data_IF_797179063799
#
_entry.id   IF_797179063799
#
_cell.length_a   1.000
_cell.length_b   1.000
_cell.length_c   1.000
_cell.angle_alpha   90.00
_cell.angle_beta   90.00
_cell.angle_gamma   90.00
#
_symmetry.space_group_name_H-M   'P 1'
#
loop_
_entity.id
_entity.type
_entity.pdbx_description
1 polymer ?
#
# COMPACT_ATOMS: atom_id res chain seq x y z
N UNK A 1 6.18 -25.83 13.92
CA UNK A 1 5.13 -24.80 13.31
C UNK A 1 4.16 -24.67 12.03
N UNK A 2 3.30 -24.02 12.22
CA UNK A 2 2.69 -24.77 10.99
C UNK A 2 2.68 -23.72 10.10
N UNK A 3 3.48 -23.44 8.90
CA UNK A 3 3.12 -23.15 7.77
C UNK A 3 1.63 -22.67 6.95
N UNK A 4 1.05 -24.04 7.32
CA UNK A 4 -0.61 -24.51 7.10
C UNK A 4 -0.83 -22.92 7.67
N UNK A 5 -0.88 -22.11 8.56
CA UNK A 5 -1.76 -20.86 9.20
C UNK A 5 -1.42 -19.27 8.30
N UNK A 6 -0.69 -19.41 7.72
CA UNK A 6 -0.23 -18.50 6.75
C UNK A 6 -1.67 -17.93 5.39
N UNK A 7 -2.09 -17.01 5.71
CA UNK A 7 -3.08 -16.35 4.36
C UNK A 7 -2.89 -17.14 3.39
N UNK A 8 -4.10 -17.05 2.47
CA UNK A 8 -4.04 -17.40 1.10
C UNK A 8 -3.52 -16.25 0.10
N UNK A 9 -4.08 -15.28 0.27
CA UNK A 9 -3.90 -14.24 -0.37
C UNK A 9 -3.84 -13.04 1.02
N UNK A 10 -3.01 -12.27 0.32
CA UNK A 10 -2.98 -10.45 0.96
C UNK A 10 -2.99 -9.43 -0.09
N UNK A 11 -3.78 -8.73 -0.13
CA UNK A 11 -4.59 -7.91 -1.11
C UNK A 11 -4.00 -6.65 -0.76
N UNK A 12 -3.02 -6.15 -1.04
CA UNK A 12 -3.11 -4.22 -1.06
C UNK A 12 -3.47 -3.53 -1.98
N UNK A 13 -4.23 -2.71 -1.20
CA UNK A 13 -5.09 -1.86 -2.42
C UNK A 13 -4.62 -0.09 -1.94
N UNK A 14 -4.24 0.48 -2.76
CA UNK A 14 -4.07 2.25 -2.51
C UNK A 14 -5.74 2.70 -2.57
N UNK A 15 -5.27 3.80 -1.91
CA UNK A 15 -6.71 4.48 -1.85
C UNK A 15 -7.29 4.74 -3.08
N UNK A 16 -8.53 5.38 -3.19
CA UNK A 16 -8.93 5.83 -4.28
C UNK A 16 -8.78 7.01 -4.62
N UNK A 17 -8.89 7.99 -5.47
CA UNK A 17 -9.16 8.94 -6.09
C UNK A 17 -9.03 9.85 -5.10
N UNK A 18 -7.97 10.82 -4.10
CA UNK A 18 -7.99 11.91 -2.95
C UNK A 18 -8.59 13.45 -3.66
N UNK A 19 -8.71 14.04 -3.34
CA UNK A 19 -8.76 15.68 -3.41
C UNK A 19 -7.39 16.24 -3.36
N UNK A 20 -6.54 15.70 -2.71
CA UNK A 20 -5.21 16.10 -3.50
C UNK A 20 -4.33 15.30 -4.47
N UNK A 21 -4.82 14.56 -4.93
CA UNK A 21 -4.71 13.75 -6.41
C UNK A 21 -5.02 14.50 -7.92
N UNK A 22 -6.11 15.66 -7.39
CA UNK A 22 -6.75 16.53 -8.21
C UNK A 22 -5.96 18.01 -8.10
N UNK A 23 -5.81 18.44 -6.92
CA UNK A 23 -5.19 19.71 -7.04
C UNK A 23 -4.53 20.18 -5.42
N UNK A 24 -3.08 19.98 -5.24
CA UNK A 24 -2.07 20.04 -4.58
C UNK A 24 -1.99 21.28 -3.62
N UNK A 25 -3.00 21.98 -3.81
CA UNK A 25 -2.80 23.56 -2.75
C UNK A 25 -4.11 22.80 -1.53
N UNK A 26 -4.72 22.24 -2.18
CA UNK A 26 -5.02 21.77 -0.40
C UNK A 26 -4.04 21.17 0.97
N UNK A 27 -3.08 21.17 0.40
CA UNK A 27 -1.39 20.65 1.27
C UNK A 27 -1.56 22.11 2.33
N UNK A 28 -2.00 23.17 1.56
CA UNK A 28 -1.37 24.46 2.18
C UNK A 28 -2.84 24.71 3.54
N UNK A 29 -3.84 24.22 3.31
CA UNK A 29 -4.74 24.29 4.20
C UNK A 29 -5.81 22.68 5.18
N UNK A 30 -5.25 21.91 4.69
CA UNK A 30 -6.14 20.41 4.67
C UNK A 30 -4.84 19.53 5.77
N UNK A 31 -4.80 19.41 6.62
CA UNK A 31 -3.72 18.10 6.94
C UNK A 31 -3.79 16.89 6.20
N UNK A 32 -2.72 16.48 5.75
CA UNK A 32 -2.45 15.25 4.92
C UNK A 32 -2.94 14.41 5.25
N UNK A 33 -3.10 13.46 6.42
CA UNK A 33 -4.22 12.55 6.92
C UNK A 33 -5.65 12.59 7.26
N UNK A 34 -6.29 14.43 7.09
CA UNK A 34 -7.62 14.66 6.85
C UNK A 34 -8.04 14.85 5.23
N UNK A 35 -7.36 14.59 4.57
CA UNK A 35 -7.74 14.81 3.03
C UNK A 35 -8.57 13.86 2.65
N UNK A 36 -10.54 14.11 2.51
CA UNK A 36 -10.81 12.63 1.93
C UNK A 36 -10.73 12.91 0.26
N UNK A 37 -11.42 11.35 0.01
CA UNK A 37 -11.77 10.75 -1.58
C UNK A 37 -12.48 12.16 -2.22
N UNK A 38 -12.34 12.11 -3.56
CA UNK A 38 -13.47 12.80 -4.44
C UNK A 38 -14.54 11.83 -4.77
N UNK A 39 -15.79 12.27 -5.21
CA UNK A 39 -16.60 11.33 -5.36
C UNK A 39 -16.73 10.17 -6.33
N UNK A 40 -15.41 10.23 -7.07
CA UNK A 40 -14.89 9.73 -8.13
C UNK A 40 -13.90 8.50 -7.17
N UNK A 41 -13.38 8.85 -6.68
CA UNK A 41 -12.57 7.93 -5.56
C UNK A 41 -13.16 6.74 -4.99
N UNK A 42 -14.68 7.66 -4.55
CA UNK A 42 -15.51 6.24 -3.71
C UNK A 42 -16.16 5.36 -4.71
N UNK A 43 -16.10 5.69 -6.05
CA UNK A 43 -16.65 5.07 -7.60
C UNK A 43 -15.63 4.09 -7.52
N UNK A 44 -14.04 4.83 -7.31
CA UNK A 44 -13.06 3.81 -8.13
C UNK A 44 -13.27 2.40 -6.82
N UNK A 45 -13.25 2.91 -5.35
CA UNK A 45 -13.42 1.94 -4.52
C UNK A 45 -14.07 0.94 -4.55
N UNK A 46 -15.48 1.36 -4.60
CA UNK A 46 -16.48 0.51 -5.13
C UNK A 46 -16.46 -0.42 -6.16
N UNK A 47 -16.22 -0.28 -7.20
CA UNK A 47 -15.86 -1.45 -7.93
C UNK A 47 -14.28 -1.94 -7.85
N UNK A 48 -13.70 -1.81 -6.97
CA UNK A 48 -12.26 -2.26 -6.01
C UNK A 48 -12.90 -3.65 -5.52
N UNK A 49 -13.89 -3.28 -4.86
CA UNK A 49 -14.66 -3.98 -3.96
C UNK A 49 -15.36 -5.02 -4.24
N UNK A 50 -15.64 -4.88 -5.29
CA UNK A 50 -16.53 -6.08 -6.36
C UNK A 50 -15.72 -7.07 -6.79
N UNK A 51 -14.02 -6.91 -7.21
CA UNK A 51 -12.65 -7.45 -7.68
C UNK A 51 -12.60 -8.14 -6.51
N UNK A 52 -12.30 -7.54 -5.28
CA UNK A 52 -11.89 -8.11 -3.99
C UNK A 52 -12.91 -9.33 -3.24
N UNK A 53 -14.14 -8.84 -3.70
CA UNK A 53 -14.93 -9.74 -3.23
C UNK A 53 -14.67 -11.64 -4.06
N UNK A 54 -14.85 -11.06 -5.00
CA UNK A 54 -14.70 -12.22 -5.94
C UNK A 54 -13.09 -13.24 -5.82
N UNK A 55 -12.02 -12.33 -5.35
CA UNK A 55 -11.02 -12.53 -4.71
C UNK A 55 -10.93 -13.50 -3.97
N UNK A 56 -11.70 -12.75 -3.02
CA UNK A 56 -11.53 -13.86 -1.96
C UNK A 56 -13.19 -14.58 -1.15
N UNK A 57 -13.35 -14.75 -2.28
CA UNK A 57 -14.43 -16.22 -2.57
C UNK A 57 -15.63 -16.14 -1.48
N UNK A 58 -15.81 -14.81 -0.91
CA UNK A 58 -17.11 -14.96 0.26
C UNK A 58 -16.29 -14.94 1.34
N UNK A 59 -14.76 -15.55 1.82
CA UNK A 59 -14.76 -15.84 2.52
C UNK A 59 -13.74 -14.54 3.70
N UNK A 60 -13.87 -14.96 4.91
CA UNK A 60 -13.38 -13.69 6.16
C UNK A 60 -12.24 -13.01 5.70
N UNK A 61 -12.14 -11.71 5.94
CA UNK A 61 -11.17 -11.35 5.69
C UNK A 61 -10.45 -10.45 6.83
N UNK A 62 -9.57 -10.26 7.48
CA UNK A 62 -8.35 -9.49 8.05
C UNK A 62 -7.80 -7.80 7.50
N UNK A 63 -8.49 -6.94 8.32
CA UNK A 63 -8.48 -5.67 7.71
C UNK A 63 -7.37 -4.85 8.41
N UNK A 64 -6.13 -4.40 7.87
CA UNK A 64 -5.67 -3.31 8.35
C UNK A 64 -5.81 -2.40 7.17
N UNK A 65 -5.80 -1.04 7.88
CA UNK A 65 -6.15 0.31 6.92
C UNK A 65 -5.16 1.72 7.83
N UNK A 66 -4.45 2.26 6.66
CA UNK A 66 -3.87 3.64 7.04
C UNK A 66 -4.98 4.41 7.96
N UNK A 67 -4.54 4.66 8.43
CA UNK A 67 -5.45 5.99 9.82
C UNK A 67 -5.82 7.19 8.79
N UNK A 68 -5.14 7.29 7.62
CA UNK A 68 -5.76 8.45 6.86
C UNK A 68 -7.02 8.80 6.56
N UNK A 69 -7.84 9.74 6.49
CA UNK A 69 -9.56 9.88 5.70
C UNK A 69 -9.55 8.69 4.66
N UNK A 70 -8.61 9.27 3.46
CA UNK A 70 -8.89 8.61 1.92
C UNK A 70 -9.16 7.38 2.01
N UNK A 71 -7.76 6.95 3.03
CA UNK A 71 -7.87 5.16 3.04
C UNK A 71 -8.93 4.55 4.15
N UNK A 72 -9.37 4.90 4.86
CA UNK A 72 -10.57 4.51 5.73
C UNK A 72 -11.63 4.77 5.07
N UNK A 73 -12.16 5.78 4.02
CA UNK A 73 -13.43 5.89 3.44
C UNK A 73 -12.90 4.75 1.91
N UNK A 74 -11.82 4.88 1.75
CA UNK A 74 -11.74 3.35 0.62
C UNK A 74 -11.98 2.28 1.07
N UNK A 75 -12.02 2.12 2.45
CA UNK A 75 -12.66 0.67 3.36
C UNK A 75 -14.30 0.56 2.96
N UNK A 76 -14.54 1.85 3.86
CA UNK A 76 -16.25 1.88 3.59
C UNK A 76 -16.83 1.87 2.13
N UNK A 77 -16.18 2.38 1.25
CA UNK A 77 -16.56 2.03 -0.19
C UNK A 77 -16.55 0.98 -0.59
N UNK A 78 -15.68 0.07 -0.12
CA UNK A 78 -15.40 -1.39 -0.54
C UNK A 78 -16.77 -2.32 -0.66
N UNK A 79 -17.41 -2.20 0.34
CA UNK A 79 -18.76 -2.98 0.49
C UNK A 79 -18.29 -4.40 1.02
N UNK A 80 -17.55 -4.54 1.79
CA UNK A 80 -17.13 -5.53 2.45
C UNK A 80 -17.27 -6.14 3.55
N UNK A 81 -18.13 -5.31 4.52
CA UNK A 81 -18.37 -5.18 5.75
C UNK A 81 -19.19 -6.66 6.26
N UNK A 82 -19.63 -7.45 5.73
CA UNK A 82 -20.09 -8.63 5.75
C UNK A 82 -18.93 -9.44 5.58
N UNK A 83 -17.61 -9.46 5.11
CA UNK A 83 -16.73 -10.34 4.81
C UNK A 83 -15.33 -10.07 6.11
N UNK A 84 -15.80 -8.40 6.77
CA UNK A 84 -14.45 -8.22 7.82
C UNK A 84 -14.76 -8.52 8.85
N UNK A 85 -14.03 -9.87 9.33
CA UNK A 85 -14.18 -10.42 10.68
C UNK A 85 -13.05 -9.42 11.82
N UNK A 86 -12.19 -9.21 11.04
CA UNK A 86 -11.65 -8.14 12.22
C UNK A 86 -10.96 -6.51 11.28
N UNK A 87 -11.19 -6.13 11.70
CA UNK A 87 -10.38 -4.45 11.15
C UNK A 87 -10.09 -3.38 11.73
N UNK A 88 -8.08 -3.36 12.13
CA UNK A 88 -7.38 -2.27 12.66
C UNK A 88 -6.70 -1.42 11.83
N UNK A 89 -7.01 0.26 12.37
CA UNK A 89 -6.25 0.93 12.19
C UNK A 89 -4.82 1.01 12.47
N UNK A 90 -3.90 0.94 11.49
CA UNK A 90 -2.20 0.57 11.58
C UNK A 90 -1.64 1.66 10.80
N UNK A 91 -1.16 2.50 12.07
CA UNK A 91 -0.61 4.06 11.66
C UNK A 91 0.91 3.72 10.74
N UNK A 92 1.33 2.39 11.29
CA UNK A 92 2.71 2.08 10.13
C UNK A 92 2.14 2.28 8.69
N UNK A 93 1.06 2.01 8.14
CA UNK A 93 0.52 1.88 7.13
C UNK A 93 0.19 3.52 6.31
N UNK A 94 0.21 4.49 7.09
CA UNK A 94 0.48 5.91 6.52
C UNK A 94 1.25 6.41 5.51
N UNK A 95 1.14 6.80 4.57
CA UNK A 95 1.55 7.49 3.66
C UNK A 95 2.94 8.21 4.14
N UNK A 96 4.01 8.11 3.19
CA UNK A 96 5.58 9.25 3.65
C UNK A 96 4.79 10.62 3.99
N UNK A 97 4.96 10.75 5.14
CA UNK A 97 4.76 12.29 5.52
C UNK A 97 5.87 13.03 4.94
N UNK A 98 5.66 14.42 4.25
CA UNK A 98 5.74 15.49 3.34
C UNK A 98 6.44 16.71 4.10
N UNK A 99 5.96 16.51 5.73
CA UNK A 99 5.54 17.98 6.29
C UNK A 99 4.17 18.21 6.59
N UNK A 100 4.25 19.38 7.46
CA UNK A 100 2.72 19.71 8.20
C UNK A 100 2.02 20.50 6.75
N UNK A 101 1.99 21.45 6.45
CA UNK A 101 1.32 22.08 5.65
C UNK A 101 2.25 22.74 4.91
N UNK A 102 2.11 22.60 3.41
CA UNK A 102 3.46 23.05 2.20
C UNK A 102 2.18 23.76 1.32
N UNK A 103 3.22 24.94 1.07
CA UNK A 103 3.03 25.45 -0.36
C UNK A 103 3.05 24.80 -1.52
N UNK A 104 2.36 25.07 -2.98
CA UNK A 104 2.52 24.68 -3.73
C UNK A 104 3.53 24.53 -4.42
N UNK A 105 4.35 25.46 -4.52
CA UNK A 105 6.14 25.74 -5.03
C UNK A 105 7.04 25.02 -4.07
N UNK A 106 6.99 24.88 -2.71
CA UNK A 106 7.39 23.57 -2.30
C UNK A 106 7.33 22.50 -2.52
N UNK A 107 6.25 22.11 -2.41
CA UNK A 107 5.70 20.72 -2.92
C UNK A 107 6.59 20.15 -4.56
N UNK A 108 6.56 21.13 -5.34
CA UNK A 108 6.95 21.06 -6.11
C UNK A 108 8.64 20.78 -6.36
N UNK A 109 9.09 22.00 -5.89
CA UNK A 109 10.83 21.79 -5.46
C UNK A 109 10.81 20.85 -4.88
N UNK A 110 10.47 20.13 -4.12
CA UNK A 110 10.86 18.64 -3.11
C UNK A 110 10.72 17.58 -4.14
N UNK A 111 9.71 17.45 -5.23
CA UNK A 111 9.49 16.52 -5.74
C UNK A 111 10.24 16.27 -6.56
N UNK A 112 11.00 17.86 -7.13
CA UNK A 112 12.10 17.95 -8.44
C UNK A 112 13.42 17.14 -8.02
N UNK A 113 13.24 17.56 -6.85
CA UNK A 113 14.91 16.97 -5.88
C UNK A 113 14.75 15.67 -5.40
N UNK A 114 13.71 14.94 -5.19
CA UNK A 114 13.49 13.52 -4.66
C UNK A 114 13.56 12.98 -6.23
N UNK A 115 13.24 12.81 -7.47
CA UNK A 115 13.62 12.44 -8.59
C UNK A 115 14.73 12.42 -9.07
N UNK A 116 15.50 13.48 -8.89
CA UNK A 116 16.80 13.73 -8.80
C UNK A 116 17.60 13.10 -7.98
N UNK A 117 17.29 12.77 -6.56
CA UNK A 117 18.28 11.94 -5.41
C UNK A 117 17.65 10.85 -5.11
N UNK A 118 16.48 10.19 -6.04
CA UNK A 118 16.08 9.07 -5.74
C UNK A 118 15.01 8.91 -4.23
N UNK A 119 13.92 8.12 -4.68
CA UNK A 119 12.72 7.88 -3.95
C UNK A 119 13.19 7.53 -2.46
N UNK A 120 14.08 6.31 -2.76
CA UNK A 120 14.37 5.65 -1.12
C UNK A 120 14.96 6.77 -0.14
N UNK A 121 15.99 7.26 -0.56
CA UNK A 121 16.82 8.08 0.24
C UNK A 121 16.58 9.41 0.30
N UNK A 122 15.82 10.06 -0.23
CA UNK A 122 15.41 11.55 -0.35
C UNK A 122 14.59 11.77 1.04
N UNK A 123 15.00 12.53 1.65
CA UNK A 123 14.24 12.95 3.22
C UNK A 123 13.35 14.30 2.42
N UNK A 124 12.40 14.62 2.85
CA UNK A 124 11.51 15.59 3.01
C UNK A 124 11.59 16.45 3.93
N UNK A 125 12.31 17.66 3.75
CA UNK A 125 12.24 18.80 4.87
C UNK A 125 11.13 18.69 5.61
N UNK A 126 11.45 18.48 7.29
CA UNK A 126 10.48 17.87 8.35
C UNK A 126 9.60 16.52 8.29
N UNK A 127 9.61 15.97 7.31
CA UNK A 127 9.14 14.72 6.78
C UNK A 127 9.87 13.34 6.59
N UNK A 128 9.54 12.72 5.81
CA UNK A 128 10.00 11.18 6.00
C UNK A 128 10.90 10.80 4.66
N UNK A 129 11.92 10.23 4.40
CA UNK A 129 11.86 9.32 3.35
C UNK A 129 11.75 8.48 3.11
N UNK A 130 11.91 7.37 1.64
CA UNK A 130 11.39 6.22 1.71
C UNK A 130 11.79 5.10 2.68
N UNK A 131 13.20 5.54 3.39
CA UNK A 131 13.66 4.51 3.99
C UNK A 131 13.09 4.34 5.53
N UNK A 132 12.82 5.49 5.85
CA UNK A 132 12.00 5.51 6.91
C UNK A 132 10.53 4.86 6.91
N UNK A 133 10.22 4.52 5.99
CA UNK A 133 8.67 4.39 5.44
C UNK A 133 8.63 2.87 5.59
N UNK A 134 10.18 2.28 4.81
CA UNK A 134 10.36 0.88 4.76
C UNK A 134 10.91 0.31 6.32
N UNK A 135 11.25 1.09 7.11
CA UNK A 135 11.56 0.71 8.54
C UNK A 135 10.05 0.51 9.08
N UNK A 136 9.50 0.92 9.44
CA UNK A 136 8.06 1.41 9.78
C UNK A 136 7.00 0.20 9.22
N UNK A 137 7.35 0.19 7.90
CA UNK A 137 6.47 -1.31 7.09
C UNK A 137 6.91 -2.36 7.70
N UNK A 138 8.42 -2.54 8.16
CA UNK A 138 9.33 -4.06 8.41
C UNK A 138 8.80 -4.18 9.99
N UNK A 139 8.55 -2.97 10.51
CA UNK A 139 7.62 -3.42 12.19
C UNK A 139 6.89 -3.88 11.86
N UNK A 140 5.33 -3.87 11.28
CA UNK A 140 4.33 -4.26 11.26
C UNK A 140 4.22 -5.15 10.30
N UNK A 141 5.39 -5.93 9.72
CA UNK A 141 5.34 -7.30 8.85
C UNK A 141 5.95 -7.85 9.79
N UNK A 142 6.46 -7.75 11.30
CA UNK A 142 6.60 -8.25 12.21
C UNK A 142 5.34 -8.79 13.04
N UNK A 143 4.23 -8.04 13.28
CA UNK A 143 3.28 -7.92 14.07
C UNK A 143 2.39 -8.73 13.09
N UNK A 144 1.82 -8.32 11.71
CA UNK A 144 1.34 -9.32 10.97
C UNK A 144 1.46 -10.73 10.61
N UNK A 145 2.81 -11.12 10.78
CA UNK A 145 3.46 -12.92 10.70
C UNK A 145 3.30 -13.02 12.16
N UNK A 146 2.83 -12.53 13.47
CA UNK A 146 2.59 -12.96 15.01
C UNK A 146 0.98 -13.16 14.69
N UNK A 147 0.30 -12.03 13.96
CA UNK A 147 -1.07 -12.38 14.06
C UNK A 147 -1.34 -13.53 13.11
N UNK A 148 -0.80 -14.19 12.13
CA UNK A 148 -0.74 -14.93 11.07
C UNK A 148 -0.89 -16.38 12.04
N UNK A 149 0.04 -16.51 13.40
CA UNK A 149 -0.06 -17.59 13.97
C UNK A 149 -1.69 -18.09 15.30
N UNK A 150 -1.76 -16.96 15.09
CA UNK A 150 -3.25 -17.23 15.47
C UNK A 150 -4.03 -18.20 15.68
N UNK A 151 -4.48 -18.60 16.40
CA UNK A 151 -6.52 -19.30 15.92
C UNK A 151 -6.67 -18.96 14.65
N UNK A 152 -7.21 -17.54 14.98
CA UNK A 152 -8.60 -17.50 14.12
C UNK A 152 -7.58 -16.61 12.75
N UNK A 153 -6.50 -17.07 12.28
CA UNK A 153 -5.90 -16.50 11.63
C UNK A 153 -6.84 -16.59 9.89
N UNK A 154 -7.17 -15.63 9.22
CA UNK A 154 -7.96 -15.58 8.18
C UNK A 154 -7.03 -16.17 7.11
N UNK A 155 -7.83 -16.80 5.95
CA UNK A 155 -6.99 -17.35 4.88
C UNK A 155 -6.81 -15.94 4.00
N UNK A 156 -7.63 -14.95 4.10
CA UNK A 156 -7.65 -13.21 3.28
C UNK A 156 -6.99 -12.28 4.45
N UNK A 157 -6.54 -11.33 3.94
CA UNK A 157 -6.14 -10.36 4.50
C UNK A 157 -5.67 -9.13 3.83
N UNK A 158 -6.17 -7.98 4.25
CA UNK A 158 -6.66 -6.63 2.95
C UNK A 158 -5.71 -5.61 3.67
N UNK A 159 -4.93 -5.13 2.87
CA UNK A 159 -4.01 -4.02 3.14
C UNK A 159 -4.70 -2.82 2.96
N UNK A 160 -5.26 -1.78 3.46
CA UNK A 160 -5.88 -0.40 2.33
C UNK A 160 -4.65 0.88 3.32
N UNK A 161 -3.95 0.81 2.12
CA UNK A 161 -2.80 2.20 2.02
C UNK A 161 -2.73 2.60 1.06
N UNK A 162 -1.35 3.48 0.25
CA UNK A 162 -1.05 4.27 -0.39
C UNK A 162 0.33 4.04 -0.91
N UNK A 163 0.30 4.66 -2.21
CA UNK A 163 1.03 3.78 -3.39
C UNK A 163 2.70 4.07 -3.13
N UNK A 164 3.50 4.52 -2.44
CA UNK A 164 4.93 4.12 -1.50
C UNK A 164 4.75 3.19 -1.35
N UNK A 165 3.75 3.04 -0.07
CA UNK A 165 4.28 2.44 1.27
C UNK A 165 3.62 0.62 0.60
N UNK A 166 2.53 1.20 -0.28
CA UNK A 166 2.44 -0.43 -1.41
C UNK A 166 3.49 -0.86 -2.09
N UNK A 167 4.65 0.14 -2.25
CA UNK A 167 6.11 -0.83 -3.22
C UNK A 167 7.22 -1.15 -2.23
N UNK A 168 7.41 -0.39 -1.18
CA UNK A 168 7.97 -0.21 0.37
C UNK A 168 7.72 -1.78 0.88
N UNK A 169 6.43 -2.14 0.85
CA UNK A 169 5.92 -3.17 1.17
C UNK A 169 6.05 -4.62 0.49
N UNK A 170 5.88 -4.16 -0.34
CA UNK A 170 6.40 -5.51 -1.78
C UNK A 170 8.12 -5.67 -1.51
N UNK A 171 8.14 -4.61 -1.61
CA UNK A 171 10.13 -4.61 -1.72
C UNK A 171 10.88 -4.87 -0.25
N UNK A 172 10.28 -5.02 0.72
CA UNK A 172 10.53 -5.39 2.08
C UNK A 172 10.09 -6.93 2.15
N UNK A 173 8.84 -7.75 1.56
CA UNK A 173 8.65 -8.82 1.74
C UNK A 173 9.29 -9.32 0.56
N UNK A 174 9.27 -8.84 -0.82
CA UNK A 174 10.42 -10.04 -1.70
C UNK A 174 11.95 -10.07 -1.93
N UNK A 175 12.27 -8.99 -0.93
CA UNK A 175 13.51 -8.74 -0.55
C UNK A 175 14.21 -7.65 -1.90
N UNK A 176 13.71 -6.99 -2.62
CA UNK A 176 13.88 -6.67 -3.55
C UNK A 176 14.90 -5.45 -3.58
N UNK A 177 15.72 -4.97 -4.26
CA UNK A 177 17.00 -3.91 -4.21
C UNK A 177 16.16 -2.71 -4.48
N UNK A 178 17.23 -1.83 -3.83
CA UNK A 178 16.83 -0.19 -3.82
C UNK A 178 16.84 0.45 -4.86
N UNK A 179 17.71 -0.18 -6.59
CA UNK A 179 17.24 0.01 -7.48
C UNK A 179 16.32 -0.36 -8.47
N UNK A 180 15.87 -1.54 -8.07
CA UNK A 180 14.85 -1.56 -8.47
C UNK A 180 13.92 -1.02 -8.20
N UNK A 181 13.15 -1.30 -6.66
CA UNK A 181 12.55 -0.10 -6.42
C UNK A 181 12.39 1.53 -7.02
N UNK A 182 13.42 2.07 -7.44
CA UNK A 182 13.24 2.76 -8.25
C UNK A 182 13.01 2.90 -9.30
N UNK A 183 13.09 2.15 -9.67
CA UNK A 183 12.35 2.07 -11.06
C UNK A 183 10.40 1.90 -11.17
N UNK A 184 9.77 1.50 -10.10
CA UNK A 184 8.25 1.39 -9.95
C UNK A 184 8.12 2.78 -9.81
N UNK A 185 6.64 2.53 -10.51
CA UNK A 185 5.62 3.25 -10.48
C UNK A 185 4.85 3.19 -8.83
N UNK A 186 4.09 4.24 -8.80
CA UNK A 186 3.05 3.93 -7.75
C UNK A 186 1.81 3.03 -8.81
N UNK A 187 0.94 1.82 -8.16
CA UNK A 187 -0.27 1.88 -8.52
C UNK A 187 -1.37 2.70 -8.46
N UNK A 188 -2.21 2.68 -9.84
CA UNK A 188 -3.28 3.83 -9.74
C UNK A 188 -4.21 3.72 -8.88
N UNK A 189 -5.06 5.05 -8.25
CA UNK A 189 -6.26 5.28 -7.11
C UNK A 189 -7.26 3.82 -7.54
N UNK A 190 -7.29 3.10 -6.26
CA UNK A 190 -8.29 2.36 -5.89
C UNK A 190 -6.93 0.79 -6.90
N UNK A 191 -6.43 0.63 -7.22
CA UNK A 191 -5.44 -0.13 -7.86
C UNK A 191 -4.88 -1.38 -6.57
N UNK A 192 -4.87 -2.72 -7.08
CA UNK A 192 -4.46 -3.43 -6.08
C UNK A 192 -3.69 -4.12 -6.44
N UNK A 193 -2.88 -4.70 -5.52
CA UNK A 193 -1.97 -5.57 -5.58
C UNK A 193 -1.70 -6.84 -4.66
N UNK A 194 -1.76 -7.76 -5.56
CA UNK A 194 -2.08 -9.37 -4.51
C UNK A 194 -0.93 -10.43 -4.85
N UNK A 195 -0.57 -10.50 -3.25
CA UNK A 195 -0.22 -11.88 -3.19
C UNK A 195 -0.32 -12.99 -2.65
N UNK A 196 0.00 -13.86 -3.73
CA UNK A 196 -0.84 -15.67 -3.54
C UNK A 196 0.32 -16.36 -3.58
N UNK A 197 -0.29 -17.11 -2.72
CA UNK A 197 0.77 -18.09 -1.97
C UNK A 197 0.42 -19.02 -2.55
N UNK A 198 1.55 -19.87 -2.54
CA UNK A 198 2.02 -20.99 -3.91
C UNK A 198 1.78 -22.19 -2.69
N UNK A 199 1.75 -23.44 -3.71
CA UNK A 199 1.95 -25.01 -2.70
C UNK A 199 3.61 -24.94 -1.86
N UNK A 200 4.06 -24.17 -2.37
CA UNK A 200 5.73 -24.10 -1.53
C UNK A 200 5.36 -23.57 -0.88
N UNK A 201 4.62 -22.29 -0.25
CA UNK A 201 4.41 -21.72 1.13
C UNK A 201 5.20 -20.27 0.30
N UNK A 202 5.43 -20.49 -0.49
CA UNK A 202 6.01 -18.80 -0.91
C UNK A 202 4.99 -18.17 -1.24
N UNK A 203 4.83 -16.95 -1.80
CA UNK A 203 4.53 -15.58 -1.78
C UNK A 203 4.45 -15.39 -3.39
N UNK A 204 4.05 -14.90 -4.43
CA UNK A 204 4.30 -14.02 -5.38
C UNK A 204 3.39 -13.75 -5.78
N UNK A 205 3.64 -11.93 -6.31
CA UNK A 205 2.50 -11.13 -7.04
C UNK A 205 1.92 -11.49 -8.15
N UNK A 206 0.70 -11.38 -7.77
CA UNK A 206 -0.59 -11.27 -9.19
C UNK A 206 -0.08 -10.93 -10.76
N UNK A 207 0.44 -9.65 -10.20
CA UNK A 207 1.32 -9.03 -11.55
C UNK A 207 2.07 -8.22 -11.10
N UNK A 208 3.20 -7.37 -11.70
CA UNK A 208 4.22 -6.77 -11.48
C UNK A 208 3.67 -5.40 -11.64
N UNK A 209 4.72 -4.44 -10.78
CA UNK A 209 4.24 -2.67 -10.54
C UNK A 209 4.89 -2.43 -12.12
N UNK A 210 4.00 -1.40 -12.11
CA UNK A 210 4.69 -0.67 -13.44
C UNK A 210 6.06 0.14 -13.79
N UNK A 211 6.71 0.15 -14.55
CA UNK A 211 8.09 0.86 -14.33
C UNK A 211 8.22 2.23 -14.56
N UNK A 212 8.56 3.13 -14.80
CA UNK A 212 8.86 4.53 -15.21
C UNK A 212 10.39 4.55 -16.02
N UNK A 213 11.37 3.22 -15.85
CA UNK A 213 11.91 2.87 -16.91
C UNK A 213 12.37 1.19 -17.23
N UNK A 214 12.69 0.91 -18.74
CA UNK A 214 12.94 -0.19 -18.46
C UNK A 214 14.06 -0.53 -18.03
N UNK A 215 13.85 -1.43 -16.89
CA UNK A 215 15.17 -2.28 -16.25
C UNK A 215 14.67 -3.81 -16.34
N UNK A 216 15.92 -4.37 -17.04
CA UNK A 216 15.28 -5.59 -16.79
C UNK A 216 15.68 -6.53 -15.16
N UNK A 217 14.80 -6.86 -14.75
CA UNK A 217 14.61 -7.44 -13.31
C UNK A 217 15.35 -8.79 -13.40
N UNK A 218 16.02 -8.95 -12.17
CA UNK A 218 17.13 -9.70 -12.22
C UNK A 218 16.34 -11.01 -11.88
N UNK A 219 16.67 -12.26 -11.46
CA UNK A 219 16.03 -13.33 -11.51
C UNK A 219 15.16 -13.70 -9.99
N UNK A 220 15.99 -12.80 -9.26
CA UNK A 220 15.55 -13.11 -8.06
C UNK A 220 14.77 -12.23 -8.01
N UNK A 221 14.21 -11.29 -8.15
CA UNK A 221 12.95 -10.10 -8.66
C UNK A 221 12.04 -10.56 -9.72
N UNK A 222 12.33 -11.10 -10.75
CA UNK A 222 11.55 -12.18 -11.51
C UNK A 222 10.84 -13.42 -10.71
N UNK A 223 11.15 -13.95 -9.93
CA UNK A 223 11.14 -14.82 -8.81
C UNK A 223 9.73 -14.78 -8.02
N UNK A 224 9.48 -13.24 -7.80
CA UNK A 224 8.12 -12.72 -6.86
C UNK A 224 6.86 -12.66 -7.71
N UNK A 225 7.28 -12.83 -8.71
CA UNK A 225 5.98 -12.60 -9.98
C UNK A 225 5.63 -14.28 -10.22
N UNK A 226 4.02 -13.97 -11.01
CA UNK A 226 3.32 -15.49 -11.02
C UNK A 226 4.32 -15.90 -12.67
#
# INVERSE_FOLDING_TARGET
MGLSKRPLRIALIRHGESEANLDKSIFERVPDHAIPLTPHGHEQSAAAGKRLRELFEDEPVRVYVSPYKRALQTLDSLGLDDLIGLAREEPRLREQDWANFQDTDDIERQEALRDSYGHFFYRFTDGESGADVYDRVSSFLETMHRDFETADSPRNVLLVSHGLTMRLFCMRWFHWSVKFFETLRNPDNAETRVLLRQPDYRYKLDRPFEQWTEHEPTERERSAWL
#
